data_IF_401430858065
#
_entry.id   IF_401430858065
#
_cell.length_a   1.000
_cell.length_b   1.000
_cell.length_c   1.000
_cell.angle_alpha   90.00
_cell.angle_beta   90.00
_cell.angle_gamma   90.00
#
_symmetry.space_group_name_H-M   'P 1'
#
loop_
_entity.id
_entity.type
_entity.pdbx_description
1 polymer ?
#
# COMPACT_ATOMS: atom_id res chain seq x y z
N UNK A 1 1.01 26.65 8.36
CA UNK A 1 0.70 25.39 7.96
C UNK A 1 -0.59 24.75 8.81
N UNK A 2 -1.24 24.30 8.22
CA UNK A 2 -2.66 23.70 8.83
C UNK A 2 -2.98 23.82 10.18
N UNK A 3 -1.72 23.16 11.33
CA UNK A 3 -1.75 22.85 12.37
C UNK A 3 -1.96 24.44 13.31
N UNK A 4 -0.96 25.11 12.38
CA UNK A 4 -1.30 26.85 13.07
C UNK A 4 -2.50 27.31 12.64
N UNK A 5 -3.07 26.86 11.92
CA UNK A 5 -4.70 27.66 11.45
C UNK A 5 -5.84 26.93 12.74
N UNK A 6 -5.51 25.60 12.84
CA UNK A 6 -6.24 24.55 13.63
C UNK A 6 -5.86 25.42 15.28
N UNK A 7 -4.74 25.76 15.57
CA UNK A 7 -4.37 26.26 16.59
C UNK A 7 -5.00 27.79 17.23
N UNK A 8 -5.50 28.61 15.86
CA UNK A 8 -6.01 29.87 16.39
C UNK A 8 -7.46 29.56 16.32
N UNK A 9 -8.00 28.10 16.13
CA UNK A 9 -9.06 27.79 16.35
C UNK A 9 -9.45 27.35 17.57
N UNK A 10 -8.47 27.59 18.34
CA UNK A 10 -8.39 26.46 19.78
C UNK A 10 -8.21 25.38 19.38
N UNK A 11 -8.05 24.54 18.46
CA UNK A 11 -7.77 23.35 18.55
C UNK A 11 -6.11 22.64 18.73
N UNK A 12 -5.86 22.73 20.06
CA UNK A 12 -4.56 22.15 20.60
C UNK A 12 -4.54 20.88 21.19
N UNK A 13 -3.64 20.07 21.44
CA UNK A 13 -3.47 18.80 22.06
C UNK A 13 -4.75 18.59 22.89
N UNK A 14 -5.39 17.41 23.41
CA UNK A 14 -6.46 17.29 23.82
C UNK A 14 -7.87 17.64 23.83
N UNK A 15 -8.01 18.72 22.88
CA UNK A 15 -9.04 19.01 22.29
C UNK A 15 -9.71 18.50 21.36
N UNK A 16 -10.95 17.78 21.93
CA UNK A 16 -12.09 16.99 21.30
C UNK A 16 -13.48 17.60 20.56
N UNK A 17 -13.92 16.62 19.69
CA UNK A 17 -15.15 17.49 18.87
C UNK A 17 -16.01 18.17 19.58
N UNK A 18 -16.43 17.74 20.58
CA UNK A 18 -17.74 18.09 21.47
C UNK A 18 -16.79 19.17 22.24
N UNK A 19 -15.57 19.66 22.19
CA UNK A 19 -15.70 20.97 22.64
C UNK A 19 -15.31 22.06 21.69
N UNK A 20 -15.61 22.34 20.26
CA UNK A 20 -15.80 22.78 19.48
C UNK A 20 -17.26 24.13 19.65
N UNK A 21 -17.16 24.79 19.64
CA UNK A 21 -18.10 26.10 19.35
C UNK A 21 -18.86 25.65 18.43
N UNK A 22 -20.28 25.77 18.03
CA UNK A 22 -21.05 25.60 16.84
C UNK A 22 -20.64 26.81 15.86
N UNK A 23 -19.52 27.86 16.17
CA UNK A 23 -19.14 28.91 15.08
C UNK A 23 -18.11 28.51 14.29
N UNK A 24 -16.90 27.59 15.29
CA UNK A 24 -16.26 27.11 14.35
C UNK A 24 -16.06 25.77 13.55
N UNK A 25 -16.50 24.82 13.69
CA UNK A 25 -16.60 23.74 13.18
C UNK A 25 -16.86 23.59 11.75
N UNK A 26 -17.00 24.82 11.27
CA UNK A 26 -17.02 24.66 9.73
C UNK A 26 -15.98 25.00 9.17
N UNK A 27 -15.20 26.03 9.58
CA UNK A 27 -13.48 26.33 9.58
C UNK A 27 -12.73 25.51 9.87
N UNK A 28 -12.82 24.81 11.44
CA UNK A 28 -12.20 23.63 11.58
C UNK A 28 -12.42 22.41 10.65
N UNK A 29 -13.55 22.28 10.28
CA UNK A 29 -13.76 21.02 9.09
C UNK A 29 -12.88 20.93 8.21
N UNK A 30 -12.85 22.39 7.71
CA UNK A 30 -12.12 22.46 6.28
C UNK A 30 -10.74 22.22 6.15
N UNK A 31 -9.80 22.56 7.57
CA UNK A 31 -8.84 22.69 7.90
C UNK A 31 -8.36 21.21 8.19
N UNK A 32 -9.03 20.31 9.12
CA UNK A 32 -8.83 19.02 9.44
C UNK A 32 -9.20 18.36 8.09
N UNK A 33 -9.96 18.13 6.68
CA UNK A 33 -10.15 17.93 5.81
C UNK A 33 -8.81 17.62 4.79
N UNK A 34 -8.48 19.08 4.80
CA UNK A 34 -7.14 19.34 4.17
C UNK A 34 -5.78 18.75 4.64
N UNK A 35 -5.70 18.54 6.31
CA UNK A 35 -4.33 17.98 6.71
C UNK A 35 -4.65 16.94 7.04
N UNK A 36 -5.76 16.37 7.00
CA UNK A 36 -6.29 14.50 6.63
C UNK A 36 -5.71 14.42 5.40
N UNK A 37 -5.93 14.95 4.29
CA UNK A 37 -5.62 14.57 2.77
C UNK A 37 -4.24 14.56 2.58
N UNK A 38 -3.45 15.77 2.93
CA UNK A 38 -1.97 16.02 3.15
C UNK A 38 -1.33 14.65 3.31
N UNK A 39 -1.70 14.51 4.81
CA UNK A 39 -1.41 13.30 5.51
C UNK A 39 -1.56 12.02 4.58
N UNK A 40 -2.08 11.52 3.93
CA UNK A 40 -2.83 10.51 2.84
C UNK A 40 -1.85 10.60 1.78
N UNK A 41 -1.20 11.92 1.19
CA UNK A 41 -0.57 11.67 0.71
C UNK A 41 1.11 11.81 0.84
N UNK A 42 1.13 12.28 1.98
CA UNK A 42 2.61 11.99 2.89
C UNK A 42 2.68 10.52 3.37
N UNK A 43 1.52 9.71 3.38
CA UNK A 43 1.70 8.42 3.96
C UNK A 43 2.11 7.63 2.57
N UNK A 44 1.37 7.78 1.11
CA UNK A 44 1.66 7.29 -0.18
C UNK A 44 2.89 7.67 -0.34
N UNK A 45 3.62 8.91 -0.81
CA UNK A 45 5.00 8.83 -0.64
C UNK A 45 5.90 8.24 -0.03
N UNK A 46 5.73 8.39 1.35
CA UNK A 46 6.79 7.48 2.37
C UNK A 46 6.72 6.11 2.08
N UNK A 47 5.57 5.65 2.22
CA UNK A 47 5.34 3.87 1.55
C UNK A 47 6.28 3.77 0.41
N UNK A 48 5.82 4.56 -0.94
CA UNK A 48 6.75 4.63 -2.28
C UNK A 48 8.63 4.05 -2.03
N UNK A 49 8.93 5.11 -1.16
CA UNK A 49 10.33 5.72 -1.01
C UNK A 49 10.70 4.57 0.24
N UNK A 50 10.63 3.64 0.72
CA UNK A 50 10.22 2.64 1.39
C UNK A 50 11.17 3.00 3.03
N UNK A 51 10.08 4.37 3.16
CA UNK A 51 10.10 5.27 4.79
C UNK A 51 9.23 4.63 5.34
N UNK A 52 9.38 3.33 5.74
CA UNK A 52 8.15 2.88 6.80
C UNK A 52 8.04 3.44 8.27
N UNK A 53 8.77 4.57 8.76
CA UNK A 53 8.91 5.15 10.32
C UNK A 53 8.01 6.54 9.89
N UNK A 54 8.25 7.04 8.94
CA UNK A 54 7.84 8.63 8.39
C UNK A 54 6.45 7.85 8.00
N UNK A 55 5.99 6.65 7.46
CA UNK A 55 4.71 6.60 6.48
C UNK A 55 3.67 5.97 8.20
N UNK A 56 4.96 5.27 9.01
CA UNK A 56 3.85 5.22 10.44
C UNK A 56 3.49 6.69 11.03
N UNK A 57 4.02 7.37 11.31
CA UNK A 57 3.86 8.88 12.14
C UNK A 57 3.17 9.48 11.43
N UNK A 58 3.08 9.61 10.42
CA UNK A 58 1.77 10.10 9.43
C UNK A 58 0.30 9.40 10.19
N UNK A 59 0.89 7.92 9.69
CA UNK A 59 -0.51 7.35 9.66
C UNK A 59 -1.02 7.47 10.75
N UNK A 60 -0.35 7.51 11.87
CA UNK A 60 -0.60 7.40 13.87
C UNK A 60 -1.17 9.08 14.11
N UNK A 61 -0.54 9.71 13.42
CA UNK A 61 -0.93 11.74 13.20
C UNK A 61 -2.88 11.49 12.72
N UNK A 62 -3.20 10.93 11.73
CA UNK A 62 -4.08 10.24 11.10
C UNK A 62 -5.41 9.91 11.85
N UNK A 63 -4.88 8.69 12.62
CA UNK A 63 -5.50 7.99 13.14
C UNK A 63 -6.28 9.40 14.81
N UNK A 64 -5.01 9.49 15.50
CA UNK A 64 -5.24 10.60 16.27
C UNK A 64 -6.10 11.92 16.30
N UNK A 65 -5.95 12.79 14.57
CA UNK A 65 -7.08 13.08 14.18
C UNK A 65 -8.52 12.92 14.11
N UNK A 66 -8.75 11.85 13.54
CA UNK A 66 -9.69 11.15 13.40
C UNK A 66 -10.73 11.21 14.68
N UNK A 67 -10.01 10.03 15.40
CA UNK A 67 -10.57 9.61 17.03
C UNK A 67 -10.54 10.89 17.93
N UNK A 68 -9.68 12.32 17.87
CA UNK A 68 -10.54 12.88 18.21
C UNK A 68 -11.56 13.90 18.05
N UNK A 69 -12.03 13.94 15.76
CA UNK A 69 -12.77 14.55 15.55
C UNK A 69 -13.71 13.31 14.44
N UNK A 70 -14.02 12.64 14.86
CA UNK A 70 -15.00 11.62 14.35
C UNK A 70 -15.71 12.13 13.38
N UNK A 71 -16.92 12.85 13.68
CA UNK A 71 -18.00 13.47 13.10
C UNK A 71 -17.54 14.08 12.10
N UNK A 72 -16.36 14.90 11.97
CA UNK A 72 -16.20 15.92 11.07
C UNK A 72 -15.36 15.08 10.17
N UNK A 73 -14.43 14.33 10.38
CA UNK A 73 -13.87 13.47 9.74
C UNK A 73 -13.95 11.95 9.32
N UNK A 74 -15.47 11.67 9.50
CA UNK A 74 -16.19 10.33 9.26
C UNK A 74 -15.70 9.40 8.09
N UNK A 75 -15.80 10.88 6.57
CA UNK A 75 -15.65 10.75 5.06
C UNK A 75 -13.58 9.72 5.19
N UNK A 76 -13.07 10.29 5.96
CA UNK A 76 -11.57 9.52 5.92
C UNK A 76 -11.51 8.05 6.23
N UNK A 77 -12.69 7.86 7.12
CA UNK A 77 -12.39 6.30 7.54
C UNK A 77 -12.17 5.52 6.91
N UNK A 78 -12.45 5.36 5.73
CA UNK A 78 -12.41 4.41 4.53
C UNK A 78 -10.77 4.36 4.50
N UNK A 79 -10.49 5.40 4.00
CA UNK A 79 -9.15 5.69 3.76
C UNK A 79 -7.99 5.47 4.77
N UNK A 80 -7.99 5.82 5.88
CA UNK A 80 -7.50 5.53 7.21
C UNK A 80 -7.18 4.03 7.03
N UNK A 81 -7.94 3.49 7.48
CA UNK A 81 -8.12 1.90 6.93
C UNK A 81 -7.42 0.94 5.59
N UNK A 82 -7.54 1.88 4.72
CA UNK A 82 -6.93 1.66 3.56
C UNK A 82 -5.29 1.43 3.65
N UNK A 83 -4.97 2.69 4.04
CA UNK A 83 -3.66 2.91 3.98
C UNK A 83 -2.88 2.52 5.49
N UNK A 84 -3.75 1.87 6.74
CA UNK A 84 -3.10 0.95 7.40
C UNK A 84 -2.45 -0.19 6.50
N UNK A 85 -4.08 -0.86 5.43
CA UNK A 85 -3.92 -1.98 4.94
C UNK A 85 -2.31 -1.82 4.19
N UNK A 86 -2.48 -0.77 3.43
CA UNK A 86 -0.85 -0.46 2.45
C UNK A 86 0.16 -0.64 3.31
N UNK A 87 0.44 0.34 4.74
CA UNK A 87 1.23 -0.32 5.94
C UNK A 87 1.77 -1.32 6.08
N UNK A 88 0.82 -2.07 6.83
CA UNK A 88 1.12 -3.83 6.91
C UNK A 88 1.24 -4.59 6.67
N UNK A 89 0.86 -4.29 4.68
CA UNK A 89 0.96 -5.11 3.45
C UNK A 89 2.39 -4.83 3.20
N UNK A 90 3.48 -3.58 3.20
CA UNK A 90 4.56 -3.46 3.07
C UNK A 90 5.43 -3.79 4.30
N UNK A 91 4.94 -3.53 5.29
CA UNK A 91 6.03 -4.57 6.18
C UNK A 91 5.84 -5.87 6.52
N UNK A 92 4.60 -6.65 5.46
CA UNK A 92 4.71 -8.23 5.29
C UNK A 92 4.03 -9.22 6.27
N UNK A 93 2.89 -8.11 7.10
CA UNK A 93 1.77 -8.54 7.64
C UNK A 93 0.99 -8.55 7.00
N UNK A 94 0.88 -9.55 6.16
CA UNK A 94 -0.23 -9.54 5.05
C UNK A 94 -1.90 -10.44 5.19
N UNK A 95 -2.07 -10.98 6.72
CA UNK A 95 -3.11 -10.52 6.97
C UNK A 95 -3.94 -9.60 8.06
N UNK A 96 -3.16 -8.69 8.29
CA UNK A 96 -3.47 -8.19 9.01
C UNK A 96 -3.74 -6.75 7.64
N UNK A 97 -2.86 -6.99 6.64
CA UNK A 97 -3.39 -5.67 5.81
C UNK A 97 -4.72 -6.23 5.28
N UNK A 98 -5.12 -7.72 4.54
CA UNK A 98 -6.27 -8.02 4.29
C UNK A 98 -7.16 -7.40 5.06
N UNK A 99 -7.06 -7.65 6.55
CA UNK A 99 -8.28 -7.24 7.78
C UNK A 99 -8.57 -6.00 7.08
N UNK A 100 -7.03 -5.12 7.20
CA UNK A 100 -7.58 -3.38 6.95
C UNK A 100 -8.52 -3.02 5.81
N UNK A 101 -8.07 -3.65 4.57
CA UNK A 101 -8.32 -3.99 3.61
C UNK A 101 -10.42 -4.17 2.84
N UNK A 102 -10.24 -4.94 3.78
CA UNK A 102 -11.82 -5.47 3.70
C UNK A 102 -12.26 -4.62 4.83
N UNK A 103 -12.00 -4.28 5.76
CA UNK A 103 -12.87 -3.03 6.82
C UNK A 103 -12.99 -1.64 5.59
N UNK A 104 -11.88 -1.11 5.08
CA UNK A 104 -12.10 0.06 4.05
C UNK A 104 -13.32 -0.32 3.01
N UNK A 105 -12.99 -1.20 2.70
CA UNK A 105 -14.22 -2.08 1.34
C UNK A 105 -15.82 -1.65 2.10
N UNK A 106 -15.67 -1.83 3.32
CA UNK A 106 -17.21 -2.07 3.77
C UNK A 106 -17.82 -0.69 4.28
N UNK A 107 -16.50 0.91 4.56
CA UNK A 107 -16.52 1.74 4.97
C UNK A 107 -17.43 2.63 3.73
N UNK A 108 -16.59 2.04 2.00
CA UNK A 108 -16.60 2.99 1.50
C UNK A 108 -17.69 2.95 0.37
N UNK A 109 -18.66 4.06 -0.46
CA UNK A 109 -19.21 3.51 -1.20
C UNK A 109 -18.62 3.83 -2.57
N UNK A 110 -17.49 4.02 -2.66
CA UNK A 110 -16.56 4.72 -3.70
C UNK A 110 -16.33 3.30 -4.39
N UNK A 111 -17.13 2.49 -5.56
CA UNK A 111 -16.86 1.72 -6.22
C UNK A 111 -15.31 1.81 -6.67
N UNK A 112 -14.62 2.53 -7.45
CA UNK A 112 -13.14 2.60 -7.36
C UNK A 112 -12.23 2.33 -5.76
N UNK A 113 -12.67 2.53 -5.21
CA UNK A 113 -11.91 2.41 -3.84
C UNK A 113 -11.54 0.82 -3.81
N UNK A 114 -12.87 0.60 -3.43
CA UNK A 114 -14.23 -0.91 -3.44
C UNK A 114 -13.42 -1.71 -4.61
N UNK A 115 -13.33 -1.62 -5.30
CA UNK A 115 -12.44 -2.26 -6.90
C UNK A 115 -10.52 -2.35 -5.87
N UNK A 116 -10.53 -1.38 -5.98
CA UNK A 116 -8.70 -1.15 -5.15
C UNK A 116 -8.68 -2.22 -3.93
N UNK A 117 -9.46 -1.96 -3.09
CA UNK A 117 -10.04 -2.82 -1.56
C UNK A 117 -9.53 -4.30 -1.97
N UNK A 118 -10.31 -3.93 -3.09
CA UNK A 118 -10.77 -5.78 -3.13
C UNK A 118 -9.09 -6.58 -4.14
N UNK A 119 -8.36 -5.61 -4.85
CA UNK A 119 -7.55 -6.49 -5.47
C UNK A 119 -6.03 -5.96 -4.01
N UNK A 120 -6.17 -5.42 -3.38
CA UNK A 120 -4.56 -5.32 -2.50
C UNK A 120 -5.26 -6.33 -1.28
N UNK A 121 -6.26 -6.55 -0.99
CA UNK A 121 -6.76 -7.87 -0.27
C UNK A 121 -6.14 -9.30 -1.15
N UNK A 122 -6.25 -9.39 -1.95
CA UNK A 122 -6.43 -10.82 -3.04
C UNK A 122 -4.51 -10.83 -3.37
N UNK A 123 -3.79 -9.33 -3.45
CA UNK A 123 -2.35 -9.53 -3.44
C UNK A 123 -2.04 -9.91 -2.32
N UNK A 124 -1.97 -9.59 -0.50
CA UNK A 124 -1.84 -9.72 0.48
C UNK A 124 -2.36 -11.00 0.54
N UNK A 125 -2.71 -11.94 0.07
CA UNK A 125 -3.25 -12.93 -0.03
C UNK A 125 -2.48 -14.21 -0.88
N UNK A 126 -2.15 -13.65 -1.83
CA UNK A 126 -1.32 -14.03 -2.99
C UNK A 126 -0.01 -14.45 -2.37
N UNK A 127 0.97 -13.00 -1.67
CA UNK A 127 1.94 -13.10 -0.66
C UNK A 127 2.27 -13.61 0.17
N UNK A 128 1.01 -14.60 1.05
CA UNK A 128 1.37 -15.67 1.98
C UNK A 128 1.49 -16.91 1.24
N UNK A 129 0.93 -17.27 -0.05
CA UNK A 129 1.31 -18.26 -0.95
C UNK A 129 0.81 -19.19 -0.92
N UNK A 130 0.03 -19.74 -0.02
CA UNK A 130 -0.29 -21.38 0.59
C UNK A 130 -1.82 -21.06 -0.31
N UNK A 131 -2.22 -22.23 -0.35
CA UNK A 131 -3.75 -22.77 -0.64
C UNK A 131 -5.25 -22.44 -0.90
N UNK A 132 -5.13 -21.89 0.75
CA UNK A 132 -6.74 -21.37 1.51
C UNK A 132 -6.15 -19.82 1.12
N UNK A 133 -5.20 -19.37 1.30
CA UNK A 133 -4.97 -17.94 1.20
C UNK A 133 -5.26 -17.71 -0.52
N UNK A 134 -5.04 -18.69 -1.29
CA UNK A 134 -4.79 -18.08 -2.83
C UNK A 134 -6.48 -18.53 -3.00
N UNK A 135 -7.32 -19.41 -2.72
CA UNK A 135 -8.82 -19.34 -2.71
C UNK A 135 -9.46 -17.97 -2.14
N UNK A 136 -9.01 -17.27 -1.02
CA UNK A 136 -9.41 -16.19 -0.63
C UNK A 136 -9.28 -15.36 -1.38
N UNK A 137 -8.20 -15.21 -2.28
CA UNK A 137 -7.61 -14.51 -2.99
C UNK A 137 -8.72 -14.19 -4.07
N UNK A 138 -9.00 -15.66 -4.81
CA UNK A 138 -10.09 -16.21 -6.02
C UNK A 138 -11.59 -15.50 -5.80
N UNK A 139 -11.66 -15.65 -4.37
CA UNK A 139 -13.19 -15.19 -4.28
C UNK A 139 -13.34 -13.73 -3.75
N UNK A 140 -12.07 -13.35 -3.76
CA UNK A 140 -12.38 -11.62 -3.67
C UNK A 140 -12.34 -11.02 -4.99
N UNK A 141 -11.12 -11.46 -5.96
CA UNK A 141 -10.91 -11.00 -7.71
C UNK A 141 -11.79 -11.48 -8.79
N UNK A 142 -12.42 -12.56 -8.71
CA UNK A 142 -12.94 -13.36 -9.44
C UNK A 142 -14.01 -12.47 -9.48
N UNK A 143 -15.38 -12.58 -8.92
CA UNK A 143 -16.22 -11.42 -9.13
C UNK A 143 -15.91 -10.23 -9.78
N UNK A 144 -15.08 -9.10 -9.35
CA UNK A 144 -14.08 -8.14 -9.57
C UNK A 144 -13.80 -8.29 -11.37
N UNK A 145 -13.42 -9.59 -11.67
CA UNK A 145 -12.70 -9.55 -12.81
C UNK A 145 -14.03 -9.94 -13.79
N UNK A 146 -15.25 -10.65 -13.48
CA UNK A 146 -16.00 -10.67 -14.34
C UNK A 146 -17.36 -9.47 -14.58
N UNK A 147 -17.33 -8.74 -13.43
CA UNK A 147 -17.72 -7.15 -13.61
C UNK A 147 -17.11 -6.39 -13.91
N UNK A 148 -15.63 -6.31 -14.54
CA UNK A 148 -14.59 -5.38 -14.76
C UNK A 148 -14.60 -4.52 -15.63
N UNK A 149 -15.81 -4.75 -17.22
CA UNK A 149 -16.08 -4.07 -17.63
C UNK A 149 -17.10 -2.45 -17.48
N UNK A 150 -17.39 -2.88 -16.46
CA UNK A 150 -18.17 -1.93 -15.73
C UNK A 150 -17.46 -0.74 -14.62
N UNK A 151 -16.13 -0.78 -14.88
CA UNK A 151 -15.22 0.05 -14.55
C UNK A 151 -14.55 0.88 -15.52
N UNK A 152 -14.53 2.68 -15.15
CA UNK A 152 -14.22 3.59 -15.90
C UNK A 152 -12.86 3.41 -15.76
N UNK A 153 -12.39 3.29 -14.79
CA UNK A 153 -11.14 3.62 -14.70
C UNK A 153 -9.74 2.67 -15.29
N UNK A 154 -8.81 2.72 -16.12
CA UNK A 154 -7.73 1.77 -16.65
C UNK A 154 -7.13 1.71 -15.67
N UNK A 155 -6.79 1.84 -14.20
CA UNK A 155 -5.58 1.56 -13.06
C UNK A 155 -6.69 0.50 -12.45
N UNK A 156 -7.62 0.71 -12.37
CA UNK A 156 -8.58 -1.12 -11.49
C UNK A 156 -8.72 -1.84 -12.09
N UNK A 157 -9.18 -1.60 -13.65
CA UNK A 157 -9.03 -2.86 -15.09
C UNK A 157 -7.46 -3.57 -14.73
N UNK A 158 -6.77 -2.74 -14.69
CA UNK A 158 -5.16 -2.97 -14.98
C UNK A 158 -5.02 -4.06 -14.01
N UNK A 159 -5.09 -3.61 -12.98
CA UNK A 159 -4.37 -4.17 -11.11
C UNK A 159 -5.51 -5.69 -11.18
N UNK A 160 -7.10 -5.53 -12.17
CA UNK A 160 -7.88 -6.99 -11.56
C UNK A 160 -7.08 -7.90 -12.36
N UNK A 161 -6.70 -7.27 -14.20
CA UNK A 161 -6.30 -8.39 -15.00
C UNK A 161 -5.32 -9.01 -14.03
N UNK A 162 -4.49 -8.14 -13.91
CA UNK A 162 -2.35 -8.51 -13.79
C UNK A 162 -2.94 -9.40 -12.41
N UNK A 163 -3.51 -9.59 -11.24
CA UNK A 163 -3.83 -9.98 -10.22
C UNK A 163 -4.60 -11.05 -10.39
N UNK A 164 -5.63 -11.05 -10.89
CA UNK A 164 -6.09 -12.70 -11.68
C UNK A 164 -5.08 -13.31 -12.24
N UNK A 165 -4.44 -12.60 -13.40
CA UNK A 165 -3.41 -13.80 -14.10
C UNK A 165 -2.61 -14.07 -12.93
N UNK A 166 -1.78 -13.39 -11.77
CA UNK A 166 -0.20 -13.60 -11.03
C UNK A 166 -1.72 -15.04 -10.20
N UNK A 167 -2.81 -15.13 -9.38
CA UNK A 167 -3.60 -16.07 -9.42
C UNK A 167 -3.70 -17.56 -10.09
N UNK A 168 -4.07 -17.77 -11.10
CA UNK A 168 -4.15 -18.46 -12.03
C UNK A 168 -3.02 -18.96 -12.14
N UNK A 169 -1.99 -18.38 -12.19
CA UNK A 169 -0.49 -19.01 -12.19
C UNK A 169 0.63 -20.04 -11.22
N UNK A 170 -0.27 -19.25 -10.10
CA UNK A 170 -0.37 -20.27 -8.49
C UNK A 170 -0.95 -21.13 -8.26
N UNK A 171 -2.07 -21.24 -8.94
CA UNK A 171 -3.18 -22.25 -9.25
C UNK A 171 -2.55 -23.32 -9.92
N UNK A 172 -1.84 -23.08 -11.20
CA UNK A 172 -1.69 -24.31 -12.60
C UNK A 172 -0.27 -24.50 -12.43
N UNK A 173 0.75 -25.42 -11.59
CA UNK A 173 2.04 -25.35 -12.13
C UNK A 173 3.40 -24.80 -12.21
N UNK A 174 3.73 -23.96 -11.84
CA UNK A 174 4.83 -23.24 -11.47
C UNK A 174 5.63 -22.57 -12.44
N UNK A 175 6.36 -24.10 -13.58
CA UNK A 175 7.77 -24.11 -14.07
C UNK A 175 7.20 -23.85 -15.52
N UNK A 176 5.80 -23.68 -16.00
CA UNK A 176 5.97 -23.33 -17.37
C UNK A 176 5.76 -22.16 -17.40
N UNK A 177 5.18 -21.55 -16.30
CA UNK A 177 4.41 -19.89 -16.44
C UNK A 177 5.24 -19.19 -16.22
N UNK A 178 6.53 -19.22 -15.25
CA UNK A 178 8.18 -18.47 -15.80
C UNK A 178 8.14 -18.35 -16.86
N UNK A 179 8.54 -19.66 -17.30
CA UNK A 179 8.65 -19.62 -18.80
C UNK A 179 8.27 -19.06 -19.62
N UNK A 180 7.39 -18.73 -19.95
CA UNK A 180 5.73 -18.15 -20.40
C UNK A 180 5.88 -16.94 -20.53
N UNK A 181 6.13 -16.17 -19.41
CA UNK A 181 6.43 -14.93 -18.95
C UNK A 181 7.83 -14.30 -19.69
N UNK A 182 8.71 -15.00 -19.14
CA UNK A 182 10.09 -14.79 -19.57
C UNK A 182 10.33 -14.93 -21.07
N UNK A 183 10.00 -15.81 -21.90
CA UNK A 183 9.75 -16.24 -23.31
C UNK A 183 9.25 -14.99 -24.09
N UNK A 184 8.18 -14.59 -23.46
CA UNK A 184 7.15 -13.57 -24.05
C UNK A 184 7.73 -12.51 -24.25
N UNK A 185 8.85 -12.00 -23.30
CA UNK A 185 9.46 -10.74 -23.10
C UNK A 185 10.74 -10.84 -23.72
N UNK A 186 10.97 -11.96 -24.46
CA UNK A 186 12.84 -12.11 -24.28
C UNK A 186 13.72 -11.49 -25.33
N UNK A 187 13.42 -10.42 -26.49
CA UNK A 187 14.56 -10.82 -27.11
C UNK A 187 14.88 -8.55 -27.59
N UNK A 188 13.66 -7.69 -27.63
CA UNK A 188 14.45 -6.45 -27.90
C UNK A 188 13.23 -5.09 -27.82
N UNK A 189 13.28 -5.02 -26.97
CA UNK A 189 12.62 -3.67 -26.29
C UNK A 189 12.77 -3.00 -24.83
N UNK A 190 12.64 -4.91 -23.91
CA UNK A 190 12.41 -4.64 -22.99
C UNK A 190 13.95 -4.06 -21.68
N UNK A 191 15.41 -4.18 -22.32
CA UNK A 191 16.14 -3.89 -21.20
C UNK A 191 15.89 -2.28 -20.98
N UNK A 192 15.54 -1.50 -22.43
CA UNK A 192 15.25 0.11 -22.24
C UNK A 192 14.38 0.25 -21.50
N UNK A 193 13.11 -0.29 -21.14
CA UNK A 193 12.07 -0.23 -20.62
C UNK A 193 12.30 -0.54 -19.42
N UNK A 194 12.70 -1.97 -18.77
CA UNK A 194 13.49 -1.90 -17.52
C UNK A 194 14.40 -0.88 -16.95
N UNK A 195 15.62 -0.85 -17.35
CA UNK A 195 16.36 0.26 -17.05
C UNK A 195 15.62 1.54 -16.94
N UNK A 196 14.69 2.00 -17.58
CA UNK A 196 13.70 3.27 -17.58
C UNK A 196 13.35 3.05 -15.85
N UNK A 197 12.11 1.71 -15.84
CA UNK A 197 11.64 1.28 -14.47
C UNK A 197 12.68 1.49 -13.24
N UNK A 198 14.07 0.98 -13.96
CA UNK A 198 15.06 1.08 -12.31
C UNK A 198 15.30 2.61 -12.10
N UNK A 199 15.33 3.32 -13.14
CA UNK A 199 15.74 4.70 -13.01
C UNK A 199 14.96 5.25 -12.18
N UNK A 200 13.44 5.10 -12.40
CA UNK A 200 12.17 5.69 -12.09
C UNK A 200 12.04 5.30 -10.72
N UNK A 201 12.47 4.03 -10.09
CA UNK A 201 12.69 3.50 -8.84
C UNK A 201 13.52 4.25 -8.02
N UNK A 202 14.66 3.74 -8.64
CA UNK A 202 15.88 4.86 -7.96
C UNK A 202 15.88 6.26 -7.55
N UNK A 203 15.16 7.23 -8.47
CA UNK A 203 14.50 8.03 -8.38
C UNK A 203 13.58 8.60 -7.27
N UNK A 204 12.73 7.05 -7.07
CA UNK A 204 11.52 7.32 -6.28
C UNK A 204 12.01 6.63 -4.86
N UNK A 205 13.47 6.23 -4.71
CA UNK A 205 13.40 5.39 -3.49
C UNK A 205 13.50 4.30 -3.14
N UNK A 206 12.11 3.64 -4.59
CA UNK A 206 11.15 2.78 -4.52
C UNK A 206 12.30 1.23 -4.05
N UNK A 207 12.49 0.74 -2.53
CA UNK A 207 13.70 -0.16 -3.41
C UNK A 207 12.99 -1.19 -3.36
N UNK A 208 12.00 -2.45 -2.98
CA UNK A 208 11.26 -3.14 -3.48
C UNK A 208 11.21 -3.63 -5.12
N UNK A 209 10.60 -2.42 -6.02
CA UNK A 209 10.76 -2.08 -7.18
C UNK A 209 12.56 -2.52 -7.76
N UNK A 210 13.08 -1.88 -7.19
CA UNK A 210 14.86 -2.00 -7.43
C UNK A 210 15.11 -3.32 -7.54
N UNK A 211 14.61 -4.04 -6.39
CA UNK A 211 15.02 -5.45 -5.93
C UNK A 211 14.37 -6.48 -7.23
N UNK A 212 13.44 -6.53 -7.40
CA UNK A 212 12.51 -6.83 -8.39
C UNK A 212 12.85 -6.60 -9.61
N UNK A 213 13.15 -5.65 -10.36
CA UNK A 213 13.75 -5.35 -11.43
C UNK A 213 15.62 -6.09 -11.52
N UNK A 214 16.31 -6.01 -10.50
CA UNK A 214 17.77 -6.02 -10.58
C UNK A 214 17.78 -7.93 -10.27
N UNK A 215 16.75 -8.79 -9.54
CA UNK A 215 16.60 -9.99 -9.49
C UNK A 215 15.98 -10.61 -11.39
N UNK A 216 15.49 -10.10 -12.14
CA UNK A 216 14.63 -9.87 -13.17
C UNK A 216 16.08 -9.80 -14.11
N UNK A 217 17.07 -8.93 -14.00
CA UNK A 217 17.96 -8.58 -14.50
C UNK A 217 19.09 -9.79 -14.47
N UNK A 218 19.20 -10.22 -13.08
CA UNK A 218 20.45 -11.28 -12.64
C UNK A 218 19.75 -12.56 -13.05
N UNK A 219 18.70 -12.82 -13.82
CA UNK A 219 18.88 -14.10 -14.26
C UNK A 219 18.59 -13.85 -15.81
N UNK A 220 18.61 -12.92 -16.34
CA UNK A 220 18.51 -12.23 -18.12
C UNK A 220 20.51 -12.57 -18.03
N UNK A 221 21.04 -11.74 -17.28
CA UNK A 221 22.63 -11.90 -17.79
C UNK A 221 23.03 -13.66 -17.18
N UNK A 222 22.42 -13.78 -16.22
CA UNK A 222 22.62 -15.33 -16.44
C UNK A 222 22.17 -16.17 -17.52
N UNK A 223 20.85 -16.12 -18.21
CA UNK A 223 20.47 -16.85 -19.58
C UNK A 223 21.52 -16.05 -20.79
N UNK A 224 22.15 -15.25 -20.58
CA UNK A 224 23.10 -14.90 -21.74
C UNK A 224 24.72 -15.15 -21.21
N UNK A 225 24.52 -15.56 -20.54
CA UNK A 225 26.27 -16.09 -19.91
C UNK A 225 27.26 -14.76 -19.62
N UNK A 226 26.45 -13.92 -19.35
CA UNK A 226 27.07 -12.33 -18.87
C UNK A 226 27.50 -12.43 -17.34
N UNK A 227 28.19 -13.51 -17.18
CA UNK A 227 28.68 -13.68 -15.63
C UNK A 227 29.36 -12.25 -14.73
N UNK A 228 30.14 -11.76 -15.32
CA UNK A 228 30.38 -10.17 -14.54
C UNK A 228 29.27 -9.48 -14.22
N UNK A 229 28.63 -9.02 -15.16
CA UNK A 229 27.19 -8.31 -15.13
C UNK A 229 26.09 -9.22 -14.33
N UNK A 230 26.03 -10.41 -13.84
CA UNK A 230 25.21 -11.52 -13.28
C UNK A 230 25.73 -10.86 -11.97
N UNK A 231 26.96 -10.84 -11.64
CA UNK A 231 27.67 -10.90 -10.31
C UNK A 231 27.69 -9.47 -9.43
N UNK A 232 27.83 -8.06 -10.61
CA UNK A 232 27.61 -6.79 -10.05
C UNK A 232 26.33 -6.41 -10.11
N UNK A 233 25.61 -7.53 -10.58
CA UNK A 233 23.78 -6.99 -10.20
C UNK A 233 23.83 -7.47 -9.21
N UNK A 234 23.59 -8.94 -8.50
CA UNK A 234 23.59 -9.18 -7.80
C UNK A 234 23.91 -8.98 -6.34
N UNK A 235 24.95 -8.21 -6.32
CA UNK A 235 26.46 -7.72 -5.45
C UNK A 235 25.19 -6.28 -5.21
N UNK A 236 24.37 -5.98 -5.77
CA UNK A 236 24.30 -4.54 -5.84
C UNK A 236 22.02 -5.11 -5.34
N UNK A 237 22.11 -5.84 -6.22
CA UNK A 237 20.12 -6.20 -5.37
C UNK A 237 20.31 -6.83 -4.04
N UNK A 238 21.81 -7.46 -3.45
CA UNK A 238 22.21 -8.19 -2.10
C UNK A 238 22.08 -6.81 -1.18
N UNK A 239 22.85 -5.91 -1.76
CA UNK A 239 22.83 -4.17 -1.02
C UNK A 239 21.34 -3.67 -0.58
N UNK A 240 20.86 -3.74 -1.60
CA UNK A 240 19.23 -3.32 -1.60
C UNK A 240 18.40 -4.26 -0.56
N UNK A 241 18.41 -5.24 -0.89
CA UNK A 241 17.70 -6.29 0.19
C UNK A 241 18.09 -6.19 1.75
N UNK A 242 19.19 -5.84 1.96
CA UNK A 242 20.26 -5.41 3.19
C UNK A 242 19.57 -4.35 3.61
N UNK A 243 19.27 -2.93 2.58
CA UNK A 243 18.55 -1.41 3.45
C UNK A 243 17.21 -2.13 3.79
N UNK A 244 16.38 -2.57 2.51
CA UNK A 244 14.83 -3.10 3.11
C UNK A 244 14.95 -3.28 4.44
N UNK A 245 15.65 -4.80 4.51
CA UNK A 245 15.40 -5.65 5.89
C UNK A 245 15.76 -5.03 7.17
N UNK A 246 16.98 -3.32 7.00
CA UNK A 246 17.21 -2.78 7.99
C UNK A 246 15.74 -1.68 8.05
N UNK A 247 14.90 -1.27 6.97
CA UNK A 247 14.28 -0.54 7.44
C UNK A 247 13.00 -0.89 7.69
N UNK A 248 12.72 -2.12 7.28
CA UNK A 248 11.72 -2.87 7.73
C UNK A 248 11.36 -3.13 10.02
N UNK A 249 12.79 -3.79 9.84
CA UNK A 249 13.65 -3.98 11.29
C UNK A 249 13.21 -3.02 11.83
N UNK A 250 13.79 -1.66 11.76
CA UNK A 250 13.72 -0.35 12.57
C UNK A 250 11.79 0.08 12.40
N UNK A 251 11.15 -0.19 11.75
CA UNK A 251 9.65 -0.29 11.37
C UNK A 251 9.31 -0.93 12.55
N UNK A 252 9.35 -2.12 12.49
CA UNK A 252 8.82 -3.03 13.58
C UNK A 252 9.23 -3.20 14.95
N UNK A 253 10.18 -2.21 14.99
CA UNK A 253 10.66 -1.61 16.41
C UNK A 253 9.72 -0.42 17.30
N UNK A 254 9.14 0.24 15.99
CA UNK A 254 8.77 1.21 16.54
C UNK A 254 7.21 1.12 17.58
N UNK A 255 6.75 2.08 18.29
CA UNK A 255 5.60 1.85 19.34
C UNK A 255 4.45 1.81 18.56
N UNK A 256 4.16 2.42 17.19
CA UNK A 256 2.86 2.72 16.41
C UNK A 256 2.46 1.19 15.72
N UNK A 257 3.65 0.81 15.21
CA UNK A 257 3.67 -0.67 14.52
C UNK A 257 2.66 -1.72 14.63
N UNK A 258 2.68 -1.84 16.31
CA UNK A 258 1.57 -3.18 16.46
C UNK A 258 0.33 -1.67 16.50
N UNK A 259 0.02 -0.54 17.33
CA UNK A 259 -1.07 -0.52 16.82
C UNK A 259 -1.57 -0.41 15.78
N UNK A 260 -0.92 0.18 14.50
CA UNK A 260 -1.58 0.37 13.64
C UNK A 260 -1.99 -1.28 12.73
N UNK A 261 -0.87 -2.15 12.64
CA UNK A 261 -1.06 -3.24 12.49
C UNK A 261 -2.28 -4.33 13.22
N UNK A 262 -2.54 -3.96 13.99
CA UNK A 262 -4.07 -4.66 15.02
C UNK A 262 -4.73 -4.52 14.44
N UNK A 263 -5.26 -5.87 13.87
CA UNK A 263 -6.92 -6.52 13.37
C UNK A 263 -8.61 -5.72 13.88
N UNK A 264 -8.00 -4.56 14.57
CA UNK A 264 -8.90 -3.79 15.26
C UNK A 264 -9.16 -2.32 14.40
N UNK A 265 -10.68 -2.49 14.26
CA UNK A 265 -11.42 -0.71 13.61
C UNK A 265 -10.46 0.41 14.67
N UNK A 266 -10.49 1.35 14.02
CA UNK A 266 -10.49 2.54 14.99
C UNK A 266 -11.46 3.61 15.68
N UNK A 267 -11.80 3.06 17.17
CA UNK A 267 -12.49 3.20 17.99
C UNK A 267 -12.79 4.88 18.11
N UNK A 268 -13.53 5.66 17.37
CA UNK A 268 -14.41 6.83 17.73
C UNK A 268 -14.30 6.55 19.38
N UNK A 269 -13.79 7.52 20.21
CA UNK A 269 -14.66 7.83 21.72
C UNK A 269 -16.05 8.68 21.73
N UNK A 270 -17.02 7.58 22.18
CA UNK A 270 -18.76 8.26 21.57
C UNK A 270 -18.99 9.52 23.04
N UNK A 271 -19.19 10.56 21.75
CA UNK A 271 -19.51 11.66 22.31
C UNK A 271 -20.34 11.40 23.72
N UNK A 272 -20.07 11.53 25.21
CA UNK A 272 -20.73 11.56 25.76
C UNK A 272 -21.37 13.23 26.53
#
# INVERSE_FOLDING_TARGET
CFTEELSKLGIVDGVTEGDLEHSTIWTAGLYLMLLLQFLENNVAVELTRSEFVEAQEALAQMKNWFTRFPTILQGCESTIEMLRGQYAHSVGCFDEAAFHFLEALKLTENKSMQSMCQVYAAVSYICKGDAESSSEALELIGPAYRTMDSFVGVREKTCIIFVYGLLLMRQHNPQDARVRLASGLRIAHQQEILKSSLTLAKTLYDIPTQIWILSVFTELYRELEEKENEMENSEYGSKKEIDLQRRLAEARSRAYHQELVEKVRIEAEPLH
#
